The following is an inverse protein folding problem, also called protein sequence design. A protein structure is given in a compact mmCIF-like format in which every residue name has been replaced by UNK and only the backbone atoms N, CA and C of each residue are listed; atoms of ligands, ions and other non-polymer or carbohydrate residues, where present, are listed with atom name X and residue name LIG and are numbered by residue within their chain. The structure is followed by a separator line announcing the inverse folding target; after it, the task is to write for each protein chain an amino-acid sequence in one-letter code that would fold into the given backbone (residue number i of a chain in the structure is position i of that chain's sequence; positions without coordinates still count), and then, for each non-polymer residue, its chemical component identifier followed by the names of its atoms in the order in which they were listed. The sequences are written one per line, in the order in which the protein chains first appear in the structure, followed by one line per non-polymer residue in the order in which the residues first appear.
data_IF_251984547357
#
_entry.id   IF_251984547357
#
_cell.length_a   1.000
_cell.length_b   1.000
_cell.length_c   1.000
_cell.angle_alpha   90.00
_cell.angle_beta   90.00
_cell.angle_gamma   90.00
#
_symmetry.space_group_name_H-M   'P 1'
#
loop_
_entity.id
_entity.type
_entity.pdbx_description
1 polymer ?
#
# COMPACT_ATOMS: atom_id res chain seq x y z
N UNK A 1 13.03 9.03 18.96
CA UNK A 1 13.14 10.18 18.74
C UNK A 1 14.86 10.78 18.92
N UNK A 2 15.30 11.74 18.46
CA UNK A 2 16.75 11.93 17.79
C UNK A 2 17.13 11.68 19.33
N UNK A 3 17.29 12.37 20.04
CA UNK A 3 17.45 12.24 21.65
C UNK A 3 17.66 10.34 22.48
N UNK A 4 16.86 9.58 21.91
CA UNK A 4 16.80 8.21 21.78
C UNK A 4 18.15 7.53 21.27
N UNK A 5 18.22 8.17 20.22
CA UNK A 5 19.37 7.51 18.59
C UNK A 5 20.71 8.09 19.53
N UNK A 6 20.76 9.26 19.86
CA UNK A 6 21.93 9.91 20.71
C UNK A 6 22.50 9.08 21.67
N UNK A 7 21.22 8.58 22.23
CA UNK A 7 21.63 7.83 23.87
C UNK A 7 22.32 6.55 23.61
N UNK A 8 21.52 5.88 22.53
CA UNK A 8 22.09 4.89 22.20
C UNK A 8 23.38 4.25 21.91
N UNK A 9 23.85 5.78 20.84
CA UNK A 9 25.14 5.94 20.11
C UNK A 9 25.94 6.40 21.00
N UNK A 10 26.15 7.03 22.19
CA UNK A 10 26.82 6.89 23.44
C UNK A 10 27.17 6.19 23.80
N UNK A 11 25.63 4.45 24.65
CA UNK A 11 26.09 3.97 25.11
C UNK A 11 27.02 3.12 24.10
N UNK A 12 26.72 2.52 22.56
CA UNK A 12 27.64 2.19 21.93
C UNK A 12 29.03 2.26 21.85
N UNK A 13 29.37 3.60 21.78
CA UNK A 13 30.54 3.89 21.88
C UNK A 13 31.49 3.07 23.01
N UNK A 14 30.83 3.34 23.61
CA UNK A 14 31.59 2.79 25.23
C UNK A 14 32.61 1.05 24.35
N UNK A 15 31.80 0.38 23.53
CA UNK A 15 32.09 -0.98 23.20
C UNK A 15 32.84 -0.75 21.85
N UNK A 16 32.35 0.27 21.08
CA UNK A 16 33.41 0.66 19.98
C UNK A 16 35.02 0.65 19.81
N UNK A 17 35.53 -0.59 19.19
CA UNK A 17 37.40 0.00 18.77
C UNK A 17 37.31 0.95 18.19
N UNK A 18 38.77 2.21 18.56
CA UNK A 18 39.08 3.52 18.43
C UNK A 18 38.55 3.93 16.98
N UNK A 19 38.44 2.85 16.05
CA UNK A 19 37.96 4.11 14.10
C UNK A 19 36.84 3.05 13.91
N UNK A 20 35.88 2.89 15.21
CA UNK A 20 34.17 2.66 14.59
C UNK A 20 33.30 3.65 15.18
N UNK A 21 32.46 4.13 14.65
CA UNK A 21 31.41 5.22 14.74
C UNK A 21 30.03 4.49 14.63
N UNK A 22 29.33 3.67 15.70
CA UNK A 22 27.98 3.21 15.13
C UNK A 22 26.85 4.64 14.81
N UNK A 23 26.52 4.00 13.69
CA UNK A 23 25.20 5.23 13.52
C UNK A 23 23.70 4.30 13.06
N UNK A 24 22.68 4.92 13.69
CA UNK A 24 21.67 4.75 13.85
C UNK A 24 20.52 5.45 12.74
N UNK A 25 20.59 4.54 11.81
CA UNK A 25 19.49 4.69 10.75
C UNK A 25 18.08 4.21 11.04
N UNK A 26 16.83 5.15 11.13
CA UNK A 26 15.60 4.23 10.64
C UNK A 26 15.75 3.69 9.66
N UNK A 27 14.45 2.38 9.88
CA UNK A 27 13.99 1.12 8.45
C UNK A 27 13.31 2.43 7.73
N UNK A 28 13.63 1.74 6.24
CA UNK A 28 12.51 2.28 5.77
C UNK A 28 11.37 1.35 5.31
N UNK A 29 10.38 1.98 5.39
CA UNK A 29 9.06 0.38 5.41
C UNK A 29 8.12 1.00 4.00
N UNK A 30 8.09 -0.44 3.63
CA UNK A 30 7.23 -0.53 2.72
C UNK A 30 6.21 -0.83 3.23
N UNK A 31 5.04 -0.09 3.03
CA UNK A 31 3.45 -0.54 3.02
C UNK A 31 2.46 -1.34 2.65
N UNK A 32 1.63 -1.83 2.88
CA UNK A 32 0.95 -2.86 2.38
C UNK A 32 -0.62 -2.59 2.57
N UNK A 33 -1.55 -2.54 1.77
CA UNK A 33 -2.94 -2.28 1.46
C UNK A 33 -3.50 -3.64 1.36
N UNK A 34 -4.28 -3.81 1.91
CA UNK A 34 -5.18 -5.25 2.11
C UNK A 34 -6.78 -4.65 1.67
N UNK A 35 -7.25 -5.27 0.74
CA UNK A 35 -8.74 -5.35 0.25
C UNK A 35 -9.39 -6.74 0.12
N UNK A 36 -9.96 -7.29 1.34
CA UNK A 36 -10.25 -8.84 1.88
C UNK A 36 -11.90 -8.79 1.40
N UNK A 37 -12.60 -9.65 0.87
CA UNK A 37 -13.91 -9.79 0.81
C UNK A 37 -13.67 -11.62 0.69
N UNK A 38 -14.48 -11.82 1.81
CA UNK A 38 -15.02 -13.25 2.40
C UNK A 38 -16.43 -13.43 2.95
N UNK A 39 -16.36 -14.72 2.07
CA UNK A 39 -18.26 -15.30 1.87
C UNK A 39 -18.07 -16.53 3.17
N UNK A 40 -19.43 -15.95 3.84
CA UNK A 40 -19.06 -17.18 4.67
C UNK A 40 -20.81 -17.56 5.09
N UNK A 41 -20.88 -18.79 5.63
CA UNK A 41 -21.90 -19.85 6.02
C UNK A 41 -22.88 -19.52 6.98
N UNK A 42 -24.54 -18.61 7.22
CA UNK A 42 -24.16 -18.26 8.56
C UNK A 42 -24.72 -19.20 8.87
N UNK A 43 -25.31 -20.32 8.40
CA UNK A 43 -26.10 -21.67 9.44
C UNK A 43 -25.13 -22.80 10.19
N UNK A 44 -24.05 -21.99 10.11
CA UNK A 44 -22.83 -22.71 10.74
C UNK A 44 -22.11 -21.75 11.86
N UNK A 45 -22.66 -20.42 12.02
CA UNK A 45 -21.86 -19.73 12.76
C UNK A 45 -23.21 -18.79 13.84
N UNK A 46 -23.08 -18.69 14.75
CA UNK A 46 -23.80 -17.25 15.26
C UNK A 46 -23.19 -16.11 15.41
N UNK A 47 -22.16 -15.76 15.07
CA UNK A 47 -21.15 -14.56 15.35
C UNK A 47 -21.77 -13.68 14.19
N UNK A 48 -21.93 -12.65 14.40
CA UNK A 48 -22.12 -11.24 13.27
C UNK A 48 -21.28 -11.08 12.33
N UNK A 49 -21.30 -10.93 11.17
CA UNK A 49 -20.73 -10.56 10.03
C UNK A 49 -19.39 -9.35 10.78
N UNK A 50 -19.79 -8.46 11.24
CA UNK A 50 -18.90 -7.48 12.16
C UNK A 50 -17.98 -8.30 13.27
N UNK A 51 -18.12 -9.59 14.04
CA UNK A 51 -17.31 -9.76 14.56
C UNK A 51 -16.30 -10.94 13.65
N UNK A 52 -16.76 -11.35 12.85
CA UNK A 52 -16.15 -12.07 11.51
C UNK A 52 -14.83 -11.16 11.24
N UNK A 53 -15.61 -10.09 10.59
CA UNK A 53 -14.71 -9.21 10.27
C UNK A 53 -13.27 -8.90 11.38
N UNK A 54 -13.98 -8.64 12.29
CA UNK A 54 -12.90 -8.52 13.43
C UNK A 54 -11.88 -9.51 13.44
N UNK A 55 -12.56 -10.79 13.76
CA UNK A 55 -11.75 -11.55 14.23
C UNK A 55 -10.23 -11.83 12.49
N UNK A 56 -10.86 -11.84 11.67
CA UNK A 56 -10.39 -11.57 10.10
C UNK A 56 -9.46 -10.08 10.49
N UNK A 57 -9.36 -9.03 10.67
CA UNK A 57 -8.45 -8.05 10.81
C UNK A 57 -7.73 -8.13 12.36
N UNK A 58 -8.00 -9.35 13.06
CA UNK A 58 -6.98 -10.03 14.27
C UNK A 58 -5.86 -10.62 13.83
N UNK A 59 -6.34 -11.77 12.70
CA UNK A 59 -6.03 -12.88 11.69
C UNK A 59 -4.36 -12.12 11.31
N UNK A 60 -4.89 -10.60 10.40
CA UNK A 60 -3.63 -9.70 10.23
C UNK A 60 -2.70 -9.25 10.77
N UNK A 61 -3.64 -8.26 11.98
CA UNK A 61 -2.77 -7.55 12.53
C UNK A 61 -1.58 -8.53 13.71
N UNK A 62 -1.83 -9.84 14.00
CA UNK A 62 -1.50 -10.75 13.94
C UNK A 62 0.12 -11.00 13.14
N UNK A 63 -0.49 -10.91 12.45
CA UNK A 63 0.98 -11.90 11.16
C UNK A 63 1.83 -10.54 10.86
N UNK A 64 0.97 -9.38 10.36
CA UNK A 64 1.78 -8.17 10.40
C UNK A 64 2.79 -7.92 11.31
N UNK A 65 2.73 -8.45 12.85
CA UNK A 65 3.34 -7.98 13.98
C UNK A 65 4.05 -9.25 14.37
N UNK A 66 3.63 -10.39 14.04
CA UNK A 66 4.58 -11.13 14.69
C UNK A 66 5.75 -11.65 12.97
N UNK A 67 6.00 -11.35 11.87
CA UNK A 67 5.82 -11.59 11.13
C UNK A 67 6.51 -10.54 9.97
N UNK A 68 6.05 -9.15 9.76
CA UNK A 68 6.66 -8.63 8.91
C UNK A 68 7.43 -7.43 9.51
N UNK A 69 6.84 -7.05 10.77
CA UNK A 69 7.87 -6.18 11.57
C UNK A 69 9.39 -6.73 12.40
N UNK A 70 9.93 -7.26 10.99
CA UNK A 70 11.42 -7.94 11.66
C UNK A 70 12.17 -7.59 10.19
N UNK A 71 13.05 -7.42 10.18
CA UNK A 71 14.14 -6.99 8.74
C UNK A 71 14.47 -8.31 7.84
N UNK A 72 13.81 -9.64 8.58
CA UNK A 72 14.17 -10.61 7.78
C UNK A 72 12.12 -11.06 7.38
N UNK A 73 11.51 -10.11 7.68
CA UNK A 73 10.37 -10.72 7.65
C UNK A 73 9.29 -10.82 5.95
N UNK A 74 9.16 -11.87 5.21
CA UNK A 74 8.88 -11.73 4.12
C UNK A 74 7.13 -11.55 3.89
N UNK A 75 6.61 -11.01 3.24
CA UNK A 75 4.91 -11.07 3.46
C UNK A 75 4.49 -12.42 1.99
N UNK A 76 4.36 -13.82 2.68
CA UNK A 76 4.19 -14.43 1.63
C UNK A 76 2.23 -14.15 1.59
N UNK A 77 1.49 -14.30 0.60
CA UNK A 77 0.45 -14.10 -0.02
C UNK A 77 -0.38 -15.51 0.81
N UNK A 78 -0.03 -16.25 0.59
CA UNK A 78 -0.94 -17.38 0.66
C UNK A 78 -0.36 -17.83 2.22
N UNK A 79 0.12 -17.41 2.66
CA UNK A 79 -0.08 -17.56 4.47
C UNK A 79 -0.46 -16.73 5.31
N UNK A 80 -1.03 -15.49 4.53
CA UNK A 80 -2.17 -14.40 4.99
C UNK A 80 -3.72 -15.30 4.63
N UNK A 81 -3.73 -15.62 3.60
CA UNK A 81 -4.95 -15.86 2.87
C UNK A 81 -5.27 -17.26 3.77
N UNK A 82 -4.42 -18.45 4.75
CA UNK A 82 -4.56 -19.52 5.20
C UNK A 82 -5.32 -18.87 6.45
N UNK A 83 -4.43 -17.86 6.85
CA UNK A 83 -4.57 -16.65 7.97
C UNK A 83 -5.69 -16.22 8.32
N UNK A 84 -6.43 -15.46 7.33
CA UNK A 84 -7.58 -15.20 7.54
C UNK A 84 -9.03 -16.51 6.87
N UNK A 85 -8.57 -17.30 6.44
CA UNK A 85 -9.35 -19.05 6.31
C UNK A 85 -9.62 -19.46 7.97
N UNK A 86 -8.47 -19.46 8.52
CA UNK A 86 -8.66 -19.49 9.51
C UNK A 86 -9.31 -19.03 10.64
N UNK A 87 -9.81 -17.76 10.30
CA UNK A 87 -10.26 -16.55 11.56
C UNK A 87 -11.79 -17.65 12.45
N UNK A 88 -12.19 -17.94 11.08
CA UNK A 88 -13.44 -18.78 11.60
C UNK A 88 -13.73 -20.31 10.58
N UNK A 89 -14.33 -20.95 11.10
CA UNK A 89 -14.76 -22.35 10.42
C UNK A 89 -16.07 -21.86 9.67
N UNK A 90 -16.87 -21.15 9.90
CA UNK A 90 -17.48 -20.62 8.78
C UNK A 90 -17.39 -20.04 7.62
N UNK A 91 -16.09 -19.48 7.17
CA UNK A 91 -15.45 -18.70 6.12
C UNK A 91 -14.87 -19.50 5.24
N UNK A 92 -15.84 -19.82 3.74
CA UNK A 92 -15.27 -20.75 3.01
C UNK A 92 -14.05 -20.78 1.75
N UNK A 93 -14.52 -18.83 1.54
CA UNK A 93 -13.61 -18.35 0.48
C UNK A 93 -13.15 -17.07 1.17
N UNK A 94 -11.74 -16.26 0.71
CA UNK A 94 -11.72 -15.13 0.59
C UNK A 94 -10.95 -14.81 -0.57
N UNK A 95 -11.34 -13.44 -1.04
CA UNK A 95 -10.18 -12.77 -2.19
C UNK A 95 -10.26 -11.25 -1.35
N UNK A 96 -8.28 -11.76 -1.71
CA UNK A 96 -7.60 -10.72 -1.39
C UNK A 96 -6.73 -9.84 -2.48
N UNK A 97 -7.35 -8.44 -2.42
CA UNK A 97 -6.31 -7.78 -3.50
C UNK A 97 -5.30 -7.06 -2.59
N UNK A 98 -4.51 -6.92 -3.09
CA UNK A 98 -3.05 -5.83 -2.22
C UNK A 98 -2.73 -4.87 -3.35
N UNK A 99 -2.15 -3.79 -2.75
CA UNK A 99 -1.05 -2.93 -2.74
C UNK A 99 -0.24 -2.39 -2.33
N UNK A 100 1.28 -2.50 -2.72
CA UNK A 100 2.10 -1.75 -1.57
C UNK A 100 2.41 -0.43 -1.86
N UNK A 101 2.59 0.63 -0.62
CA UNK A 101 3.00 2.09 -0.71
C UNK A 101 4.13 2.29 -0.31
N UNK A 102 4.46 3.84 -0.50
CA UNK A 102 5.96 4.19 0.36
C UNK A 102 5.18 5.45 0.86
N UNK A 103 5.42 6.20 1.48
CA UNK A 103 5.89 7.50 2.00
C UNK A 103 6.87 8.47 1.09
N UNK A 104 6.96 9.92 0.76
CA UNK A 104 8.22 10.56 0.77
C UNK A 104 7.46 11.98 1.23
N UNK A 105 8.37 12.36 1.66
CA UNK A 105 8.46 14.04 2.45
C UNK A 105 8.77 15.31 1.58
N UNK A 106 8.00 15.98 1.13
CA UNK A 106 8.38 16.74 -0.17
C UNK A 106 9.48 18.03 1.09
N UNK A 107 10.28 18.60 -0.25
CA UNK A 107 10.62 19.83 0.70
C UNK A 107 9.83 21.53 -0.17
N UNK A 108 8.58 21.31 0.28
CA UNK A 108 7.73 22.54 -0.21
C UNK A 108 8.56 23.64 -0.57
N UNK A 109 7.91 24.03 -1.94
CA UNK A 109 8.55 25.48 -2.82
C UNK A 109 9.40 24.95 -2.99
N UNK A 110 9.87 23.97 -3.28
CA UNK A 110 11.49 23.59 -4.07
C UNK A 110 11.20 22.66 -5.02
N UNK A 111 11.89 22.46 -6.72
CA UNK A 111 12.22 21.53 -7.11
C UNK A 111 12.78 20.54 -7.34
N UNK A 112 12.65 19.43 -6.51
CA UNK A 112 13.58 18.73 -6.16
C UNK A 112 13.00 17.10 -7.02
N UNK A 113 14.72 16.60 -7.11
CA UNK A 113 14.29 14.68 -6.84
C UNK A 113 13.74 14.37 -6.39
N UNK A 114 12.67 13.07 -6.39
CA UNK A 114 12.72 12.21 -4.72
C UNK A 114 12.47 10.79 -5.95
N UNK A 115 12.73 9.43 -5.03
CA UNK A 115 13.05 8.16 -5.38
C UNK A 115 12.39 7.47 -4.69
N UNK A 116 11.37 6.96 -4.95
CA UNK A 116 11.23 5.37 -4.08
C UNK A 116 11.20 4.36 -4.62
N UNK A 117 11.66 3.32 -3.90
CA UNK A 117 12.26 2.19 -4.31
C UNK A 117 11.23 1.27 -3.41
N UNK A 118 10.65 0.69 -4.55
CA UNK A 118 9.76 -0.42 -3.65
C UNK A 118 10.84 -2.17 -3.64
N UNK A 119 11.52 -2.01 -4.63
CA UNK A 119 12.80 -3.16 -4.53
C UNK A 119 11.45 -4.31 -4.86
N UNK A 120 10.64 -4.09 -5.78
CA UNK A 120 9.88 -5.64 -5.83
C UNK A 120 9.14 -5.23 -7.41
N UNK A 121 9.49 -5.96 -8.06
CA UNK A 121 8.69 -5.68 -9.44
C UNK A 121 7.58 -5.37 -9.28
N UNK A 122 7.03 -4.85 -10.25
CA UNK A 122 5.38 -4.05 -10.32
C UNK A 122 4.99 -4.26 -11.80
N UNK A 123 3.71 -4.81 -11.25
CA UNK A 123 2.53 -5.37 -12.66
C UNK A 123 2.46 -4.73 -13.58
N UNK A 124 3.24 -5.35 -14.61
CA UNK A 124 3.19 -4.33 -16.13
C UNK A 124 3.29 -5.58 -17.49
N UNK A 125 2.61 -5.87 -17.51
CA UNK A 125 2.30 -7.10 -18.39
C UNK A 125 2.67 -7.09 -20.02
N UNK A 126 2.69 -5.95 -20.35
CA UNK A 126 2.64 -5.23 -21.73
C UNK A 126 2.99 -3.69 -21.57
N UNK A 127 3.74 -3.28 -22.13
CA UNK A 127 3.34 -1.98 -22.53
C UNK A 127 2.07 -1.21 -22.41
N UNK A 128 1.97 0.42 -22.39
CA UNK A 128 0.36 0.64 -22.00
C UNK A 128 -0.71 0.43 -20.94
N UNK A 129 -0.06 -0.77 -20.45
CA UNK A 129 -0.90 -1.66 -19.48
C UNK A 129 -1.65 -0.75 -18.61
N UNK A 130 -3.35 -0.55 -18.51
CA UNK A 130 -4.24 0.08 -17.66
C UNK A 130 -3.75 1.52 -18.16
N UNK A 131 -3.35 2.16 -19.20
CA UNK A 131 -2.75 3.68 -19.54
C UNK A 131 -4.45 4.20 -19.37
N UNK A 132 -5.67 3.97 -20.07
CA UNK A 132 -6.67 4.91 -19.97
C UNK A 132 -7.48 4.89 -18.14
N UNK A 133 -7.30 3.47 -17.44
CA UNK A 133 -7.61 3.49 -16.05
C UNK A 133 -6.42 4.76 -15.16
N UNK A 134 -5.56 4.82 -15.62
CA UNK A 134 -3.57 5.14 -15.03
C UNK A 134 -3.09 4.82 -14.82
N UNK A 135 -2.88 3.54 -15.35
CA UNK A 135 -1.36 2.43 -15.16
C UNK A 135 -2.03 1.77 -13.75
N UNK A 136 -0.64 1.77 -12.95
CA UNK A 136 -0.55 1.18 -11.78
C UNK A 136 -0.33 2.01 -10.61
N UNK A 137 0.18 2.92 -10.72
CA UNK A 137 1.13 3.74 -9.82
C UNK A 137 -0.60 4.79 -9.68
N UNK A 138 -0.37 5.00 -8.14
CA UNK A 138 -1.17 6.27 -7.63
C UNK A 138 -0.69 7.08 -6.91
N UNK A 139 -1.33 7.82 -5.83
CA UNK A 139 -1.27 8.66 -4.57
C UNK A 139 -1.95 9.36 -3.71
N UNK A 140 -1.36 9.81 -2.86
CA UNK A 140 -2.66 10.62 -2.12
C UNK A 140 -2.14 11.92 -2.83
N UNK A 141 -3.29 12.65 -2.13
CA UNK A 141 -3.11 14.13 -3.18
C UNK A 141 -2.36 15.04 -2.85
N UNK A 142 -1.46 16.41 -3.26
CA UNK A 142 -1.02 17.30 -2.91
C UNK A 142 -1.19 18.44 -3.89
N UNK A 143 -0.58 19.74 -4.08
CA UNK A 143 -0.82 20.81 -4.80
C UNK A 143 0.89 21.39 -5.23
N UNK A 144 0.82 21.57 -6.53
CA UNK A 144 2.41 22.00 -7.50
C UNK A 144 2.26 23.66 -7.56
N UNK A 145 2.84 24.00 -8.09
CA UNK A 145 3.04 25.48 -8.74
C UNK A 145 2.82 26.32 -9.79
N UNK A 146 2.96 24.60 -10.58
CA UNK A 146 2.99 25.24 -11.87
C UNK A 146 1.16 24.82 -12.72
N UNK A 147 0.24 24.92 -11.72
CA UNK A 147 -1.13 25.06 -11.90
C UNK A 147 -1.74 26.59 -11.37
N UNK A 148 -2.04 27.08 -12.51
CA UNK A 148 -3.03 28.26 -12.26
C UNK A 148 -4.07 28.25 -11.45
N UNK A 149 -4.44 27.35 -10.79
CA UNK A 149 -5.94 27.12 -10.35
C UNK A 149 -4.77 26.22 -8.40
N UNK A 150 -6.31 26.50 -7.82
CA UNK A 150 -6.20 25.90 -6.20
C UNK A 150 -6.55 24.03 -6.44
N UNK A 151 -5.94 23.57 -8.06
CA UNK A 151 -6.67 22.12 -7.57
C UNK A 151 -5.45 21.31 -6.58
N UNK A 152 -6.73 20.34 -6.38
CA UNK A 152 -5.70 18.98 -5.53
C UNK A 152 -5.47 17.72 -7.27
N UNK A 153 -3.92 17.62 -6.82
CA UNK A 153 -3.33 16.53 -7.58
C UNK A 153 -2.80 15.77 -7.45
N UNK A 154 -2.83 14.55 -8.47
CA UNK A 154 -2.47 13.02 -8.00
C UNK A 154 -1.89 12.57 -8.92
N UNK A 155 -0.52 11.41 -8.71
CA UNK A 155 -0.09 10.44 -9.59
C UNK A 155 -0.66 9.71 -10.49
N UNK A 156 -0.58 9.59 -11.66
CA UNK A 156 -0.77 7.84 -12.18
C UNK A 156 0.73 7.80 -12.90
N UNK A 157 0.53 6.45 -13.59
CA UNK A 157 1.33 6.08 -14.74
C UNK A 157 0.85 6.09 -16.22
N UNK A 158 1.53 5.95 -17.40
CA UNK A 158 1.01 5.91 -18.52
C UNK A 158 1.32 4.25 -19.09
N UNK A 159 1.47 3.19 -18.02
CA UNK A 159 2.12 1.97 -17.82
C UNK A 159 3.02 1.42 -19.01
N UNK A 160 3.76 2.94 -19.94
CA UNK A 160 4.67 2.50 -20.83
C UNK A 160 5.98 3.36 -20.10
N UNK A 161 6.28 3.39 -18.69
CA UNK A 161 7.06 4.16 -17.77
C UNK A 161 7.31 5.62 -17.40
N UNK A 162 6.47 6.48 -17.74
CA UNK A 162 6.38 7.60 -17.53
C UNK A 162 5.26 7.85 -16.32
N UNK A 163 5.58 8.41 -15.24
CA UNK A 163 5.20 9.08 -14.28
C UNK A 163 4.07 10.42 -14.10
N UNK A 164 2.72 10.78 -14.43
CA UNK A 164 2.24 11.75 -14.75
C UNK A 164 1.61 12.43 -13.31
N UNK A 165 1.32 14.07 -13.44
CA UNK A 165 0.55 14.29 -12.25
C UNK A 165 -0.88 15.41 -13.06
N UNK A 166 -2.06 14.46 -12.55
CA UNK A 166 -2.81 15.10 -13.02
C UNK A 166 -4.04 15.91 -11.68
N UNK A 167 -4.85 16.59 -11.95
CA UNK A 167 -5.98 16.77 -11.28
C UNK A 167 -7.19 16.15 -11.39
N UNK A 168 -8.50 16.39 -11.12
CA UNK A 168 -10.10 15.44 -11.61
C UNK A 168 -10.75 16.91 -11.73
N UNK A 169 -11.47 17.07 -12.91
CA UNK A 169 -12.57 18.09 -13.53
C UNK A 169 -13.48 17.14 -13.18
N UNK A 170 -14.35 17.18 -12.35
CA UNK A 170 -15.70 15.93 -12.06
C UNK A 170 -14.68 14.61 -12.00
N UNK A 171 -15.08 13.59 -13.17
CA UNK A 171 -14.58 12.39 -13.37
C UNK A 171 -13.36 12.14 -14.31
N UNK A 172 -13.21 13.27 -14.94
CA UNK A 172 -12.01 13.39 -16.15
C UNK A 172 -10.98 13.59 -15.49
N UNK A 173 -9.80 12.90 -15.93
CA UNK A 173 -8.61 13.31 -15.50
C UNK A 173 -7.80 14.31 -16.59
N UNK A 174 -7.16 15.33 -15.98
CA UNK A 174 -6.85 16.44 -16.68
C UNK A 174 -5.15 16.64 -16.18
N UNK A 175 -4.16 16.47 -17.22
CA UNK A 175 -2.96 16.61 -16.83
C UNK A 175 -2.16 17.46 -16.75
N UNK A 176 -1.53 17.56 -15.71
CA UNK A 176 -0.92 19.24 -15.61
C UNK A 176 0.58 18.94 -16.41
N UNK A 177 1.04 17.83 -16.07
CA UNK A 177 2.56 17.19 -16.25
C UNK A 177 2.21 16.02 -16.67
N UNK A 178 2.71 15.18 -18.03
CA UNK A 178 2.26 14.55 -18.47
C UNK A 178 4.21 13.36 -18.55
N UNK A 179 4.90 13.98 -17.57
CA UNK A 179 6.50 13.60 -17.78
C UNK A 179 7.10 13.71 -16.59
N UNK A 180 5.69 13.93 -15.31
CA UNK A 180 6.59 14.29 -13.94
C UNK A 180 7.26 13.40 -13.21
N UNK A 181 7.89 12.08 -13.91
CA UNK A 181 8.73 11.31 -13.16
C UNK A 181 8.77 9.98 -14.17
N UNK A 182 9.46 9.37 -13.64
CA UNK A 182 9.34 7.81 -14.17
C UNK A 182 9.06 6.80 -13.50
N UNK A 183 8.68 5.32 -13.77
CA UNK A 183 8.73 4.24 -13.31
C UNK A 183 9.69 2.86 -14.20
N UNK A 184 10.51 2.31 -13.01
CA UNK A 184 11.04 0.92 -13.81
C UNK A 184 10.09 -0.12 -13.01
N UNK A 185 9.23 -0.74 -14.41
CA UNK A 185 8.38 -1.83 -13.45
C UNK A 185 9.23 -3.06 -13.15
N UNK A 186 10.24 -3.18 -13.90
CA UNK A 186 11.42 -4.48 -13.03
C UNK A 186 11.99 -4.07 -11.69
N UNK A 187 12.72 -2.95 -11.67
CA UNK A 187 13.22 -2.58 -10.73
C UNK A 187 12.22 -2.54 -9.23
N UNK A 188 11.37 -1.94 -9.51
CA UNK A 188 10.00 -1.37 -8.64
C UNK A 188 11.02 0.23 -8.28
N UNK A 189 11.09 0.76 -8.88
CA UNK A 189 11.96 2.29 -8.82
C UNK A 189 10.79 3.66 -9.31
N UNK A 190 10.38 4.46 -8.90
CA UNK A 190 9.84 5.44 -9.11
C UNK A 190 10.44 6.69 -8.47
N UNK A 191 11.06 7.48 -9.64
CA UNK A 191 11.78 8.50 -9.86
C UNK A 191 10.26 9.20 -10.04
N UNK A 192 10.59 10.83 -9.04
CA UNK A 192 9.90 12.25 -10.04
C UNK A 192 11.08 13.11 -9.80
N UNK A 193 11.16 13.49 -10.94
CA UNK A 193 12.36 14.04 -11.84
C UNK A 193 12.42 15.19 -11.57
N UNK A 194 11.15 16.52 -11.01
CA UNK A 194 11.62 17.43 -10.46
C UNK A 194 10.18 18.01 -10.08
N UNK A 195 9.70 17.65 -8.78
CA UNK A 195 8.60 17.38 -8.24
C UNK A 195 8.69 19.03 -6.93
N UNK A 196 7.73 19.80 -7.51
CA UNK A 196 7.56 21.13 -7.08
C UNK A 196 6.24 20.98 -6.12
N UNK A 197 5.88 21.07 -5.34
CA UNK A 197 4.97 20.17 -4.53
C UNK A 197 4.91 21.98 -3.27
N UNK A 198 3.54 22.54 -3.43
CA UNK A 198 3.33 23.90 -2.70
C UNK A 198 2.94 23.74 -1.18
N UNK A 199 1.60 22.39 -1.21
CA UNK A 199 1.21 22.15 -0.04
C UNK A 199 0.77 20.53 -0.33
N UNK A 200 0.86 19.71 1.07
CA UNK A 200 0.42 18.41 0.90
C UNK A 200 -1.30 18.37 1.00
N UNK A 201 -1.96 17.76 0.55
CA UNK A 201 -3.13 17.54 1.30
C UNK A 201 -3.83 16.79 2.20
N UNK A 202 -5.06 16.77 3.00
CA UNK A 202 -5.40 16.17 4.07
C UNK A 202 -5.00 14.37 3.16
N UNK A 203 -4.52 13.77 4.30
CA UNK A 203 -4.21 12.28 4.20
C UNK A 203 -5.31 11.66 5.30
N UNK A 204 -6.24 10.53 4.89
CA UNK A 204 -7.21 9.89 5.93
C UNK A 204 -7.85 10.90 6.76
N UNK A 205 -8.07 12.04 6.31
CA UNK A 205 -9.26 12.81 6.71
C UNK A 205 -8.21 13.79 7.74
N UNK A 206 -7.04 13.73 7.87
CA UNK A 206 -6.29 14.81 8.07
C UNK A 206 -4.80 15.44 7.91
N UNK A 207 -4.62 16.54 8.59
CA UNK A 207 -3.37 17.35 7.67
C UNK A 207 -2.17 16.29 7.61
N UNK A 208 -1.65 16.37 6.64
CA UNK A 208 0.10 15.22 6.52
C UNK A 208 1.10 16.27 6.12
N UNK A 209 1.87 15.73 6.15
CA UNK A 209 3.16 16.25 6.05
C UNK A 209 4.16 15.37 4.47
N UNK A 210 3.31 14.18 4.35
CA UNK A 210 3.84 13.28 3.51
C UNK A 210 2.98 12.96 2.42
N UNK A 211 3.20 12.28 1.58
CA UNK A 211 2.62 11.78 0.43
C UNK A 211 2.72 10.22 0.05
N UNK A 212 1.56 9.65 0.44
CA UNK A 212 1.76 8.01 -0.23
C UNK A 212 1.77 8.37 -1.63
N UNK A 213 2.36 7.01 -2.03
CA UNK A 213 2.69 6.91 -3.53
C UNK A 213 2.46 5.05 -3.50
N UNK A 214 1.38 4.75 -4.03
CA UNK A 214 0.89 3.24 -4.31
C UNK A 214 1.58 2.54 -5.67
N UNK A 215 1.47 1.43 -5.29
CA UNK A 215 1.93 0.76 -6.60
C UNK A 215 1.12 -1.01 -6.31
N UNK A 216 1.07 -1.52 -7.46
CA UNK A 216 0.43 -2.45 -7.94
C UNK A 216 1.99 -3.63 -8.06
N UNK A 217 2.11 -4.67 -6.83
CA UNK A 217 3.26 -5.10 -7.60
C UNK A 217 3.00 -6.41 -8.31
N UNK A 218 4.46 -7.13 -9.15
CA UNK A 218 4.01 -8.19 -9.86
C UNK A 218 4.06 -9.45 -9.22
N UNK A 219 4.36 -9.30 -8.05
CA UNK A 219 4.03 -10.60 -7.18
C UNK A 219 2.87 -10.28 -5.94
N UNK A 220 2.00 -11.27 -5.84
CA UNK A 220 1.88 -11.04 -4.09
C UNK A 220 2.55 -11.31 -3.05
N UNK A 221 3.83 -12.16 -3.20
CA UNK A 221 4.45 -11.83 -2.19
C UNK A 221 5.70 -10.91 -2.29
N UNK A 222 6.04 -9.95 -1.16
CA UNK A 222 6.28 -9.41 -1.05
C UNK A 222 7.80 -9.37 -0.57
N UNK A 223 8.61 -8.78 -1.10
CA UNK A 223 10.34 -9.26 -0.07
C UNK A 223 10.57 -7.63 0.05
N UNK A 224 11.34 -7.47 1.68
CA UNK A 224 12.17 -6.59 1.57
C UNK A 224 13.63 -6.65 1.36
N UNK A 225 14.19 -5.91 1.15
CA UNK A 225 15.83 -5.95 1.21
C UNK A 225 16.28 -5.09 2.46
N UNK A 226 17.68 -5.61 2.52
CA UNK A 226 18.19 -4.49 3.73
C UNK A 226 17.83 -3.62 3.82
N UNK A 227 17.89 -2.69 5.47
CA UNK A 227 17.23 -1.73 6.30
C UNK A 227 15.90 -1.26 5.83
N UNK A 228 15.46 -2.55 5.42
CA UNK A 228 13.56 -2.41 4.79
C UNK A 228 12.71 -3.22 5.79
N UNK A 229 12.05 -3.09 6.28
CA UNK A 229 10.69 -3.61 6.66
C UNK A 229 9.47 -3.65 6.16
N UNK A 230 8.86 -4.42 6.13
CA UNK A 230 7.40 -4.84 5.87
C UNK A 230 5.75 -4.32 6.84
N UNK A 231 5.14 -3.30 6.09
CA UNK A 231 3.88 -3.24 7.66
C UNK A 231 2.50 -3.79 6.60
N UNK A 232 2.00 -4.06 7.13
CA UNK A 232 0.69 -3.91 6.66
C UNK A 232 -0.21 -2.97 7.14
N UNK A 233 -1.08 -1.91 6.45
CA UNK A 233 -2.06 -0.40 7.15
C UNK A 233 -2.90 -1.13 7.38
N UNK A 234 -3.27 -2.03 8.09
CA UNK A 234 -4.73 -2.35 8.91
C UNK A 234 -5.69 -1.49 8.86
N UNK A 235 -5.15 0.13 8.90
CA UNK A 235 -6.04 0.83 9.12
C UNK A 235 -6.86 1.76 7.63
N UNK A 236 -6.14 1.30 6.87
CA UNK A 236 -6.21 1.48 5.46
C UNK A 236 -6.63 0.36 4.55
N UNK A 237 -6.48 -0.51 4.80
CA UNK A 237 -7.17 -1.81 4.65
C UNK A 237 -8.61 -2.23 4.94
N UNK A 238 -9.56 -2.75 3.92
CA UNK A 238 -11.08 -2.82 3.93
C UNK A 238 -11.22 -4.75 4.42
N UNK A 239 -12.10 -4.79 4.93
CA UNK A 239 -12.46 -6.22 5.48
C UNK A 239 -13.76 -6.17 5.51
N UNK A 240 -14.72 -7.13 4.42
CA UNK A 240 -15.63 -7.08 4.23
C UNK A 240 -16.18 -8.44 3.95
N UNK A 241 -17.25 -8.85 4.76
CA UNK A 241 -17.58 -10.55 5.02
C UNK A 241 -19.03 -10.15 3.97
N UNK A 242 -19.48 -11.55 3.37
CA UNK A 242 -20.67 -11.30 2.93
C UNK A 242 -21.66 -13.14 2.97
N UNK A 243 -22.47 -12.81 3.20
CA UNK A 243 -23.00 -14.46 3.60
C UNK A 243 -22.88 -15.02 1.96
N UNK A 244 -22.50 -16.12 2.58
CA UNK A 244 -22.46 -17.10 1.72
C UNK A 244 -24.50 -18.12 1.10
N UNK A 245 -25.05 -17.05 0.00
CA UNK A 245 -26.20 -17.55 -0.19
C UNK A 245 -26.91 -19.04 -0.61
N UNK A 246 -25.77 -19.99 -1.16
CA UNK A 246 -25.77 -21.39 -1.06
C UNK A 246 -25.44 -21.69 -0.22
N UNK A 247 -24.46 -22.08 0.52
CA UNK A 247 -24.28 -22.80 1.38
C UNK A 247 -24.83 -22.71 2.91
N UNK A 248 -25.43 -21.34 3.02
CA UNK A 248 -26.32 -20.90 4.19
C UNK A 248 -27.90 -21.12 3.68
N UNK A 249 -28.10 -22.04 2.38
CA UNK A 249 -29.54 -22.48 2.36
C UNK A 249 -30.60 -21.36 1.83
N UNK A 250 -29.64 -20.02 1.39
CA UNK A 250 -30.90 -19.21 1.02
C UNK A 250 -32.32 -19.76 -0.63
N UNK A 251 -33.06 -18.93 0.14
CA UNK A 251 -34.21 -19.59 -1.47
C UNK A 251 -33.49 -19.07 -2.72
N UNK A 252 -32.51 -17.43 -2.41
CA UNK A 252 -32.40 -16.69 -3.53
C UNK A 252 -30.75 -17.51 -4.27
N UNK A 253 -29.83 -18.59 -3.36
CA UNK A 253 -29.36 -19.22 -3.75
C UNK A 253 -28.91 -19.75 -5.63
N UNK A 254 -30.27 -19.84 -6.25
CA UNK A 254 -29.75 -20.62 -7.59
C UNK A 254 -29.87 -19.33 -8.66
N UNK A 255 -30.38 -17.87 -8.27
CA UNK A 255 -30.44 -17.17 -9.76
C UNK A 255 -30.00 -15.92 -9.36
N UNK A 256 -29.25 -15.08 -8.14
CA UNK A 256 -28.45 -14.19 -8.10
C UNK A 256 -27.34 -14.38 -7.04
N UNK A 257 -26.34 -14.84 -7.06
CA UNK A 257 -24.77 -15.21 -6.75
C UNK A 257 -23.62 -14.85 -7.03
N UNK A 258 -23.33 -13.85 -6.49
CA UNK A 258 -22.28 -12.64 -6.68
C UNK A 258 -20.87 -13.60 -6.31
N UNK A 259 -19.92 -12.90 -7.32
CA UNK A 259 -18.11 -13.43 -6.84
C UNK A 259 -17.58 -12.12 -6.87
N UNK A 260 -16.45 -11.73 -5.90
CA UNK A 260 -16.04 -11.06 -5.58
C UNK A 260 -14.25 -11.16 -7.16
N UNK A 261 -13.83 -9.90 -7.85
CA UNK A 261 -12.34 -9.58 -8.51
C UNK A 261 -11.39 -10.05 -8.10
N UNK A 262 -10.39 -10.90 -8.49
CA UNK A 262 -8.98 -10.89 -7.64
C UNK A 262 -8.00 -10.05 -8.16
N UNK A 263 -8.21 -9.18 -8.86
CA UNK A 263 -7.56 -8.51 -9.89
C UNK A 263 -7.68 -6.99 -9.07
N UNK A 264 -6.45 -5.90 -8.68
CA UNK A 264 -6.61 -4.80 -8.10
C UNK A 264 -6.40 -3.27 -9.09
#
# INVERSE_FOLDING_TARGET
TVATKESIVTSLKQYAVASVTPVIIDPETTYITLVVNFKYNSGITTKDVTTLQTNVLSKIATYNNDTLEDFTGMFRYSQLIENINSADTSILSNITTLKMYKYFTPTLASALKYTLNFNNALYNPHSGHNASGGGIISSTGFKINNDSSLNEHFLDDDGAGIVRTYYLSGTTRVYTDSTYGTVNYTTGEVVLTSAHLTSISNVDGATSTRVRVFAIPNSNDIVPVRNQILSIDTSNSTITGEVDAIASGSSQAGTTYTTSSSYS
#
